data_IF_661990277311
#
_entry.id   IF_661990277311
#
_cell.length_a   1.000
_cell.length_b   1.000
_cell.length_c   1.000
_cell.angle_alpha   90.00
_cell.angle_beta   90.00
_cell.angle_gamma   90.00
#
_symmetry.space_group_name_H-M   'P 1'
#
loop_
_entity.id
_entity.type
_entity.pdbx_description
1 polymer ?
#
# COMPACT_ATOMS: atom_id res chain seq x y z
N UNK A 1 -5.58 -0.49 -31.69
CA UNK A 1 -6.47 -1.08 -30.88
C UNK A 1 -7.03 0.48 -30.06
N UNK A 2 -7.99 0.80 -30.01
CA UNK A 2 -9.06 1.97 -29.29
C UNK A 2 -9.62 1.18 -28.23
N UNK A 3 -10.01 1.89 -27.49
CA UNK A 3 -10.73 1.37 -26.00
C UNK A 3 -12.53 1.37 -26.67
N UNK A 4 -12.90 2.22 -28.06
CA UNK A 4 -13.91 2.12 -28.49
C UNK A 4 -14.16 0.05 -29.31
N UNK A 5 -13.00 0.02 -29.64
CA UNK A 5 -12.59 -1.49 -30.73
C UNK A 5 -12.80 -2.18 -29.69
N UNK A 6 -12.15 -2.30 -28.35
CA UNK A 6 -12.67 -3.40 -27.45
C UNK A 6 -13.57 -3.48 -26.75
N UNK A 7 -14.41 -1.99 -26.56
CA UNK A 7 -16.16 -2.08 -25.80
C UNK A 7 -16.96 -2.32 -27.21
N UNK A 8 -16.45 -2.35 -28.07
CA UNK A 8 -17.48 -3.01 -29.56
C UNK A 8 -17.34 -4.40 -29.50
N UNK A 9 -16.06 -5.07 -29.46
CA UNK A 9 -15.75 -6.30 -29.26
C UNK A 9 -16.48 -6.97 -27.99
N UNK A 10 -16.18 -6.24 -26.63
CA UNK A 10 -16.77 -7.23 -25.70
C UNK A 10 -18.65 -6.82 -25.50
N UNK A 11 -18.72 -6.07 -26.48
CA UNK A 11 -20.70 -5.97 -26.33
C UNK A 11 -20.88 -6.72 -27.78
N UNK A 12 -20.67 -7.26 -28.64
CA UNK A 12 -20.88 -7.95 -29.87
C UNK A 12 -20.29 -9.60 -29.50
N UNK A 13 -19.84 -9.97 -28.25
CA UNK A 13 -19.77 -10.98 -27.44
C UNK A 13 -20.52 -11.09 -26.26
N UNK A 14 -21.90 -10.45 -26.27
CA UNK A 14 -22.78 -10.41 -24.91
C UNK A 14 -22.20 -9.73 -23.39
N UNK A 15 -21.09 -9.46 -23.62
CA UNK A 15 -20.60 -8.49 -21.97
C UNK A 15 -21.50 -7.20 -22.03
N UNK A 16 -21.50 -6.84 -20.40
CA UNK A 16 -21.94 -5.23 -20.56
C UNK A 16 -20.87 -4.71 -20.19
N UNK A 17 -21.01 -3.82 -20.98
CA UNK A 17 -20.20 -2.42 -21.01
C UNK A 17 -20.50 -1.24 -20.77
N UNK A 18 -20.25 -1.23 -18.92
CA UNK A 18 -20.43 -0.07 -18.35
C UNK A 18 -19.05 1.19 -18.22
N UNK A 19 -19.36 1.99 -17.50
CA UNK A 19 -18.50 3.05 -16.74
C UNK A 19 -17.35 2.29 -16.47
N UNK A 20 -17.52 0.97 -15.33
CA UNK A 20 -16.28 0.60 -14.66
C UNK A 20 -15.85 -0.44 -15.87
N UNK A 21 -15.99 -0.85 -17.00
CA UNK A 21 -15.87 -1.83 -17.62
C UNK A 21 -15.19 -1.05 -18.51
N UNK A 22 -15.76 0.35 -19.10
CA UNK A 22 -14.81 1.09 -19.87
C UNK A 22 -13.59 1.80 -19.25
N UNK A 23 -13.64 2.25 -17.49
CA UNK A 23 -12.39 2.95 -16.89
C UNK A 23 -11.03 1.48 -17.00
N UNK A 24 -11.77 0.43 -16.73
CA UNK A 24 -10.63 -0.81 -16.76
C UNK A 24 -9.87 -1.27 -18.32
N UNK A 25 -10.85 -0.95 -19.29
CA UNK A 25 -10.11 -0.96 -20.92
C UNK A 25 -9.20 0.21 -21.20
N UNK A 26 -9.53 1.53 -20.68
CA UNK A 26 -8.71 2.53 -20.49
C UNK A 26 -7.64 2.34 -19.87
N UNK A 27 -7.77 2.03 -18.58
CA UNK A 27 -6.37 1.33 -17.69
C UNK A 27 -5.46 0.78 -18.70
N UNK A 28 -6.25 -0.62 -18.75
CA UNK A 28 -5.34 -1.56 -19.62
C UNK A 28 -4.56 -0.75 -21.00
N UNK A 29 -5.11 -0.32 -21.36
CA UNK A 29 -4.68 0.58 -22.84
C UNK A 29 -3.47 1.55 -22.33
N UNK A 30 -3.61 1.88 -21.42
CA UNK A 30 -2.61 3.16 -20.67
C UNK A 30 -1.47 2.15 -20.14
N UNK A 31 -1.40 1.26 -19.49
CA UNK A 31 -0.70 0.71 -18.71
C UNK A 31 0.66 -0.56 -19.72
N UNK A 32 0.01 -0.82 -21.00
CA UNK A 32 0.60 -1.20 -22.10
C UNK A 32 1.51 -0.34 -22.98
N UNK A 33 1.22 0.89 -22.97
CA UNK A 33 1.97 1.75 -23.49
C UNK A 33 3.06 2.38 -23.37
N UNK A 34 4.39 2.66 -23.50
CA UNK A 34 5.35 3.89 -23.03
C UNK A 34 5.28 4.77 -24.04
N UNK A 35 4.39 5.90 -23.80
CA UNK A 35 3.46 7.27 -24.23
C UNK A 35 4.46 8.74 -23.07
N UNK A 36 5.54 7.82 -21.77
CA UNK A 36 6.01 8.57 -21.59
C UNK A 36 6.51 9.86 -21.64
N UNK A 37 5.89 11.49 -21.11
CA UNK A 37 6.20 12.48 -21.88
C UNK A 37 7.48 13.22 -20.95
N UNK A 38 7.79 12.63 -19.76
CA UNK A 38 9.25 13.17 -19.12
C UNK A 38 10.34 12.51 -19.15
N UNK A 39 9.92 11.10 -18.70
CA UNK A 39 11.25 10.51 -18.08
C UNK A 39 11.38 8.77 -18.85
N UNK A 40 12.19 8.09 -19.50
CA UNK A 40 12.61 6.85 -19.92
C UNK A 40 12.72 6.11 -18.78
N UNK A 41 12.76 4.88 -18.71
CA UNK A 41 13.00 4.09 -17.63
C UNK A 41 14.47 4.19 -17.08
N UNK A 42 15.31 3.82 -18.06
CA UNK A 42 16.96 4.11 -17.29
C UNK A 42 17.37 5.43 -16.52
N UNK A 43 16.47 6.79 -16.70
CA UNK A 43 15.96 7.89 -15.84
C UNK A 43 15.79 7.88 -14.38
N UNK A 44 14.34 6.41 -14.57
CA UNK A 44 13.71 6.13 -13.69
C UNK A 44 14.48 5.39 -12.58
N UNK A 45 14.93 4.45 -13.47
CA UNK A 45 16.41 3.82 -12.42
C UNK A 45 17.13 4.35 -11.65
N UNK A 46 17.97 4.75 -12.55
CA UNK A 46 18.82 6.09 -11.85
C UNK A 46 18.50 7.17 -10.93
N UNK A 47 17.72 8.03 -11.17
CA UNK A 47 16.80 8.32 -10.37
C UNK A 47 17.19 7.88 -9.00
N UNK A 48 15.88 6.21 -8.85
CA UNK A 48 15.90 6.13 -7.91
C UNK A 48 16.97 5.11 -6.98
N UNK A 49 18.18 4.54 -7.75
CA UNK A 49 19.07 3.92 -6.91
C UNK A 49 19.94 5.11 -6.56
N UNK A 50 19.60 6.38 -7.06
CA UNK A 50 20.84 7.61 -6.33
C UNK A 50 19.89 7.74 -4.91
N UNK A 51 18.80 7.82 -4.99
CA UNK A 51 17.93 7.88 -3.96
C UNK A 51 18.29 6.65 -2.54
N UNK A 52 18.11 5.97 -3.16
CA UNK A 52 18.62 4.35 -2.53
C UNK A 52 20.04 4.93 -1.76
N UNK A 53 21.20 5.04 -2.74
CA UNK A 53 22.60 5.07 -1.99
C UNK A 53 21.97 6.36 -1.05
N UNK A 54 21.86 7.16 -1.08
CA UNK A 54 21.70 8.65 -0.31
C UNK A 54 20.94 8.35 1.07
N UNK A 55 20.00 7.19 0.75
CA UNK A 55 19.46 6.91 2.50
C UNK A 55 20.10 6.06 3.65
N UNK A 56 20.07 7.30 4.47
CA UNK A 56 20.79 6.86 5.66
C UNK A 56 20.32 6.10 6.35
N UNK A 57 18.82 5.47 6.53
CA UNK A 57 18.18 4.56 7.26
C UNK A 57 18.64 3.38 7.63
N UNK A 58 19.03 3.14 8.80
CA UNK A 58 19.91 2.01 9.24
C UNK A 58 18.65 0.92 10.38
N UNK A 59 18.39 -0.31 9.80
CA UNK A 59 17.75 -1.22 10.69
C UNK A 59 18.58 -2.39 11.09
N UNK A 60 18.07 -2.50 12.06
CA UNK A 60 18.99 -3.51 12.99
C UNK A 60 17.38 -4.83 13.95
N UNK A 61 18.01 -5.77 13.29
CA UNK A 61 17.26 -7.10 14.47
C UNK A 61 17.36 -6.94 15.65
N UNK A 62 16.08 -6.44 16.75
CA UNK A 62 16.45 -6.48 17.71
C UNK A 62 15.18 -7.39 18.76
N UNK A 63 15.67 -7.99 19.64
CA UNK A 63 14.63 -8.99 20.68
C UNK A 63 13.52 -7.90 21.06
N UNK A 64 12.42 -8.81 20.84
CA UNK A 64 10.82 -8.36 21.41
C UNK A 64 11.26 -7.67 22.65
N UNK A 65 11.55 -8.16 23.49
CA UNK A 65 11.91 -7.80 24.94
C UNK A 65 12.70 -6.55 25.07
N UNK A 66 13.28 -5.96 23.59
CA UNK A 66 14.11 -4.93 23.75
C UNK A 66 13.18 -3.80 22.64
N UNK A 67 12.04 -4.28 22.72
CA UNK A 67 11.49 -2.84 21.71
C UNK A 67 11.04 -1.85 22.68
N UNK A 68 11.36 -0.61 22.43
CA UNK A 68 10.41 0.52 23.18
C UNK A 68 9.24 1.36 22.71
N UNK A 69 8.47 1.51 24.16
CA UNK A 69 7.12 1.87 24.20
C UNK A 69 6.37 0.29 23.77
N UNK A 70 6.66 -0.69 23.20
CA UNK A 70 6.07 -1.81 22.98
C UNK A 70 5.71 -2.47 24.18
N UNK A 71 4.49 -3.27 24.60
CA UNK A 71 4.60 -4.30 25.83
C UNK A 71 3.92 -5.44 25.55
N UNK A 72 5.00 -6.91 26.43
CA UNK A 72 4.06 -8.14 26.14
C UNK A 72 3.06 -8.17 27.31
N UNK A 73 1.45 -7.94 27.10
CA UNK A 73 0.63 -8.00 27.83
C UNK A 73 0.89 -9.39 28.79
N UNK A 74 0.90 -9.34 30.11
CA UNK A 74 1.23 -10.48 30.96
C UNK A 74 0.13 -11.49 30.84
N UNK A 75 -1.18 -11.55 30.76
CA UNK A 75 -2.56 -11.42 30.85
C UNK A 75 -2.82 -12.39 30.00
N UNK A 76 -2.37 -12.32 28.39
CA UNK A 76 -2.79 -12.77 27.28
C UNK A 76 -1.77 -13.09 26.27
N UNK A 77 -0.13 -12.45 26.85
CA UNK A 77 0.67 -12.40 25.82
C UNK A 77 0.68 -11.38 24.67
N UNK A 78 -0.02 -10.75 24.08
CA UNK A 78 -0.23 -10.29 23.39
C UNK A 78 0.79 -8.76 23.03
N UNK A 79 1.47 -8.08 22.07
CA UNK A 79 2.33 -7.50 21.88
C UNK A 79 1.75 -6.07 21.48
N UNK A 80 1.84 -5.13 22.15
CA UNK A 80 1.11 -3.64 22.01
C UNK A 80 1.78 -2.18 21.84
N UNK A 81 1.52 -0.99 21.41
CA UNK A 81 2.22 0.00 21.60
C UNK A 81 1.53 0.82 23.03
N UNK A 82 2.21 1.47 23.84
CA UNK A 82 2.07 1.94 24.95
C UNK A 82 0.99 2.89 24.27
N UNK A 83 1.02 3.73 23.25
CA UNK A 83 -0.03 4.53 23.43
C UNK A 83 -1.43 3.76 22.60
N UNK A 84 -1.45 2.86 22.35
CA UNK A 84 -2.56 1.73 21.42
C UNK A 84 -2.51 2.09 19.97
N UNK A 85 -2.04 2.86 19.60
CA UNK A 85 -1.91 2.97 17.42
C UNK A 85 -1.00 2.20 17.06
N UNK A 86 -0.79 2.22 15.89
CA UNK A 86 -0.25 1.17 15.21
C UNK A 86 -0.98 0.21 14.82
N UNK A 87 -0.55 -1.22 15.90
CA UNK A 87 -0.72 -2.27 15.19
C UNK A 87 -0.62 -3.62 16.58
N UNK A 88 -1.41 -3.92 16.69
CA UNK A 88 -1.05 -5.66 18.11
C UNK A 88 -0.65 -7.08 17.36
N UNK A 89 -0.02 -7.76 18.00
CA UNK A 89 0.32 -9.09 17.63
C UNK A 89 -0.90 -9.66 19.07
N UNK A 90 -1.40 -10.57 18.18
CA UNK A 90 -2.48 -11.12 18.89
C UNK A 90 -2.37 -12.43 18.82
N UNK A 91 -2.20 -13.76 19.72
CA UNK A 91 -2.63 -15.26 19.04
C UNK A 91 -4.05 -15.41 18.77
N UNK A 92 -4.28 -16.50 17.70
CA UNK A 92 -5.74 -16.65 17.67
C UNK A 92 -5.54 -18.07 17.54
N UNK A 93 -6.49 -18.90 17.45
CA UNK A 93 -7.02 -20.54 17.47
C UNK A 93 -7.92 -20.48 16.39
N UNK A 94 -7.73 -21.06 15.36
CA UNK A 94 -8.74 -21.25 14.70
C UNK A 94 -9.44 -22.84 14.32
N UNK A 95 -10.37 -23.11 14.33
CA UNK A 95 -10.62 -24.24 14.55
C UNK A 95 -11.57 -24.47 13.76
N UNK A 96 -12.61 -26.13 13.51
CA UNK A 96 -13.91 -26.42 12.49
C UNK A 96 -13.35 -25.77 11.35
N UNK A 97 -12.44 -25.76 10.97
CA UNK A 97 -12.12 -26.00 8.98
C UNK A 97 -12.77 -27.17 8.59
N UNK A 98 -13.48 -26.58 7.48
CA UNK A 98 -13.66 -27.99 6.09
C UNK A 98 -12.90 -27.65 4.77
N UNK A 99 -12.27 -27.01 4.65
CA UNK A 99 -11.44 -26.60 3.48
C UNK A 99 -10.18 -26.98 3.95
N UNK A 100 -9.90 -27.24 4.66
CA UNK A 100 -7.90 -27.17 5.14
C UNK A 100 -8.00 -28.73 6.07
N UNK A 101 -6.35 -29.22 5.82
CA UNK A 101 -6.10 -30.48 6.12
C UNK A 101 -5.85 -31.08 7.37
N UNK A 102 -6.21 -29.70 8.54
CA UNK A 102 -6.22 -30.19 9.74
C UNK A 102 -7.90 -30.18 10.22
N UNK A 103 -8.09 -30.00 9.13
CA UNK A 103 -9.70 -30.11 9.09
C UNK A 103 -10.54 -29.82 11.29
N UNK A 104 -10.79 -30.65 11.82
CA UNK A 104 -11.94 -29.96 13.17
C UNK A 104 -10.33 -29.74 14.60
N UNK A 105 -9.27 -30.65 13.84
CA UNK A 105 -7.78 -29.87 14.69
C UNK A 105 -7.86 -28.62 15.16
N UNK A 106 -7.08 -28.35 13.78
CA UNK A 106 -7.38 -26.80 13.61
C UNK A 106 -5.93 -26.13 13.54
N UNK A 107 -5.56 -24.91 14.34
CA UNK A 107 -4.29 -24.85 14.79
C UNK A 107 -4.12 -23.06 15.19
N UNK A 108 -3.36 -22.71 16.23
CA UNK A 108 -2.83 -21.55 16.30
C UNK A 108 -1.94 -21.15 16.19
N UNK A 109 -1.98 -19.41 15.88
CA UNK A 109 -0.58 -18.44 15.31
C UNK A 109 -1.24 -17.48 15.26
N UNK A 110 0.02 -16.88 15.44
CA UNK A 110 0.48 -14.71 16.14
C UNK A 110 -0.65 -14.49 14.46
N UNK A 111 -1.67 -13.17 14.16
CA UNK A 111 -1.60 -12.44 13.99
C UNK A 111 -1.59 -10.77 14.09
N UNK A 112 -1.55 -10.32 13.25
CA UNK A 112 -1.52 -8.51 13.40
C UNK A 112 -2.91 -8.36 13.07
N UNK A 113 -3.20 -7.13 14.26
CA UNK A 113 -5.00 -7.08 14.49
C UNK A 113 -4.93 -5.71 15.14
N UNK A 114 -6.20 -5.08 15.13
CA UNK A 114 -6.15 -3.54 15.77
C UNK A 114 -5.26 -2.49 14.85
N UNK A 115 -5.42 -2.54 13.18
CA UNK A 115 -4.62 -1.48 12.19
C UNK A 115 -5.39 -1.24 12.21
N UNK A 116 -5.80 0.31 12.14
CA UNK A 116 -7.14 1.83 12.09
C UNK A 116 -6.90 2.03 10.70
N UNK A 117 -6.69 1.09 9.81
CA UNK A 117 -6.61 1.59 8.21
C UNK A 117 -5.78 2.62 8.02
N UNK A 118 -5.91 2.67 6.69
CA UNK A 118 -5.09 4.40 6.01
C UNK A 118 -5.59 4.24 4.82
N UNK A 119 -5.01 5.27 3.90
CA UNK A 119 -5.16 5.99 2.85
C UNK A 119 -3.79 5.51 2.06
N UNK A 120 -4.12 4.53 0.83
CA UNK A 120 -3.33 4.78 -0.01
C UNK A 120 -3.68 5.37 -1.58
N UNK A 121 -3.06 6.70 -1.44
CA UNK A 121 -3.26 7.18 -2.33
C UNK A 121 -2.12 7.54 -3.69
N UNK A 122 -3.17 7.20 -4.98
CA UNK A 122 -2.17 7.90 -6.32
C UNK A 122 -2.89 8.94 -6.82
N UNK A 123 -1.75 10.26 -6.86
CA UNK A 123 -1.76 11.77 -8.20
C UNK A 123 -1.49 11.20 -9.16
N UNK A 124 -2.91 11.23 -9.75
CA UNK A 124 -3.14 11.27 -11.04
C UNK A 124 -3.25 12.66 -11.80
N UNK A 125 -2.34 12.66 -13.42
CA UNK A 125 -2.68 14.36 -14.24
C UNK A 125 -2.16 13.92 -15.24
N UNK A 126 -3.34 14.01 -16.37
CA UNK A 126 -3.25 14.40 -17.80
C UNK A 126 -2.80 15.10 -18.30
N UNK A 127 -0.95 15.20 -19.08
CA UNK A 127 -0.34 15.84 -19.18
C UNK A 127 -0.09 15.38 -21.12
N UNK A 128 -0.55 16.67 -21.78
CA UNK A 128 -0.65 16.33 -23.22
C UNK A 128 -1.68 15.61 -23.74
N UNK A 129 -2.92 15.30 -22.81
CA UNK A 129 -4.00 13.75 -22.97
C UNK A 129 -3.18 12.61 -22.36
N UNK A 130 -1.64 12.25 -22.12
CA UNK A 130 -1.24 11.22 -21.39
C UNK A 130 -1.25 10.91 -19.82
N UNK A 131 -1.76 10.25 -18.87
CA UNK A 131 -1.73 10.04 -17.96
C UNK A 131 -0.48 9.79 -17.06
N UNK A 132 -0.21 10.73 -16.12
CA UNK A 132 1.11 10.70 -15.32
C UNK A 132 0.93 10.39 -13.61
N UNK A 133 1.43 9.72 -13.12
CA UNK A 133 1.33 9.25 -11.72
C UNK A 133 2.23 9.80 -10.97
N UNK A 134 1.79 10.34 -9.81
CA UNK A 134 3.17 11.13 -8.64
C UNK A 134 3.61 9.49 -7.87
N UNK A 135 4.60 9.14 -8.02
CA UNK A 135 4.74 7.75 -6.49
C UNK A 135 6.33 8.84 -6.12
N UNK A 136 6.34 8.09 -5.14
CA UNK A 136 7.63 8.42 -3.86
C UNK A 136 8.53 7.38 -4.02
N UNK A 137 9.61 8.03 -3.55
CA UNK A 137 10.71 6.87 -2.98
C UNK A 137 10.58 6.91 -1.85
N UNK A 138 9.53 5.63 -1.01
CA UNK A 138 9.60 5.72 0.62
C UNK A 138 10.35 4.95 1.25
N UNK A 139 10.90 5.33 1.97
CA UNK A 139 11.55 4.10 3.24
C UNK A 139 10.64 3.71 4.27
N UNK A 140 10.86 2.59 4.26
CA UNK A 140 10.26 1.81 5.36
C UNK A 140 11.05 0.48 5.61
N UNK A 141 11.37 0.04 7.27
CA UNK A 141 12.11 -0.59 7.93
C UNK A 141 12.06 -2.10 7.37
N UNK A 142 11.42 -2.34 6.54
CA UNK A 142 10.82 -3.79 6.37
C UNK A 142 11.23 -3.85 4.62
N UNK A 143 11.81 -3.05 4.22
CA UNK A 143 11.91 -2.46 2.68
C UNK A 143 13.70 -3.51 2.36
N UNK A 144 13.36 -4.36 1.45
CA UNK A 144 14.62 -4.85 0.40
C UNK A 144 15.26 -3.58 -0.06
N UNK A 145 16.58 -3.45 0.26
CA UNK A 145 17.05 -1.97 -0.14
C UNK A 145 16.52 -0.37 0.23
N UNK A 146 15.92 -0.41 1.65
CA UNK A 146 15.70 0.89 1.87
C UNK A 146 14.61 1.55 1.29
N UNK A 147 14.29 1.85 0.40
CA UNK A 147 13.27 2.28 -0.39
C UNK A 147 12.86 1.21 -1.37
N UNK A 148 11.07 1.77 -1.34
CA UNK A 148 10.84 1.09 -2.45
C UNK A 148 9.53 2.47 -3.26
N UNK A 149 9.14 2.13 -4.59
CA UNK A 149 8.32 2.79 -4.81
C UNK A 149 6.90 2.84 -4.34
N UNK A 150 6.71 4.22 -3.87
CA UNK A 150 4.77 4.07 -3.15
C UNK A 150 3.68 5.04 -4.21
N UNK A 151 2.82 4.78 -3.60
CA UNK A 151 1.74 5.73 -4.07
C UNK A 151 2.39 7.11 -3.48
N UNK A 152 1.64 8.48 -4.20
CA UNK A 152 2.05 9.16 -3.39
C UNK A 152 1.81 9.38 -2.21
N UNK A 153 0.40 9.13 -1.66
CA UNK A 153 -0.02 8.95 -0.17
C UNK A 153 -0.08 7.42 -0.43
N UNK A 154 1.10 7.34 1.48
CA UNK A 154 0.96 6.26 1.93
C UNK A 154 0.67 6.45 3.20
N UNK A 155 -0.53 6.48 4.07
CA UNK A 155 -0.24 7.17 5.64
C UNK A 155 -1.70 6.54 6.51
N UNK A 156 -1.69 6.12 8.02
CA UNK A 156 -2.26 5.52 8.55
C UNK A 156 -3.49 6.53 9.03
N UNK A 157 -4.49 5.86 9.43
CA UNK A 157 -5.38 6.97 10.15
C UNK A 157 -5.22 7.75 11.19
N UNK A 158 -4.39 7.06 12.06
CA UNK A 158 -3.19 8.14 13.17
C UNK A 158 -2.24 8.85 12.55
N UNK A 159 -1.69 8.60 11.40
CA UNK A 159 -0.51 9.44 11.38
C UNK A 159 -1.41 10.67 10.42
N UNK A 160 -2.49 10.62 9.89
CA UNK A 160 -3.60 11.72 8.98
C UNK A 160 -4.13 12.47 10.29
N UNK A 161 -4.50 11.96 11.16
CA UNK A 161 -4.98 12.52 12.49
C UNK A 161 -3.98 13.65 13.43
N UNK A 162 -2.42 13.34 13.05
CA UNK A 162 -1.31 13.84 14.04
C UNK A 162 -1.64 13.36 15.29
N UNK A 163 -2.00 11.99 15.51
CA UNK A 163 -2.27 11.97 17.17
C UNK A 163 -1.48 11.58 17.83
N UNK A 164 0.20 11.40 16.83
CA UNK A 164 1.73 11.67 17.41
C UNK A 164 2.25 12.61 16.98
N UNK A 165 1.74 13.70 16.71
CA UNK A 165 2.77 15.24 16.56
C UNK A 165 3.05 15.50 15.16
N UNK A 166 3.26 14.27 14.46
CA UNK A 166 3.99 14.36 13.49
C UNK A 166 3.72 15.70 12.07
N UNK A 167 4.19 15.34 11.55
CA UNK A 167 4.40 16.23 10.35
C UNK A 167 3.12 15.48 9.55
N UNK A 168 2.20 16.50 9.19
CA UNK A 168 0.92 15.82 7.93
C UNK A 168 2.02 15.56 6.79
N UNK A 169 1.21 13.99 6.16
CA UNK A 169 1.92 13.59 5.00
C UNK A 169 1.68 14.34 3.94
N UNK A 170 2.57 14.42 3.08
CA UNK A 170 2.80 15.62 1.65
C UNK A 170 1.58 15.18 0.94
N UNK A 171 0.72 16.02 0.26
CA UNK A 171 0.06 16.02 -0.68
C UNK A 171 -1.79 14.94 -0.33
N UNK A 172 -1.58 14.71 1.10
CA UNK A 172 -2.90 14.62 2.06
C UNK A 172 -3.74 15.45 2.12
N UNK A 173 -4.03 16.67 1.51
CA UNK A 173 -5.29 17.64 1.13
C UNK A 173 -6.27 16.99 0.02
N UNK A 174 -5.23 16.19 -0.98
CA UNK A 174 -5.70 16.35 -2.50
C UNK A 174 -6.55 14.14 -1.65
N UNK A 175 -6.58 13.87 -0.92
CA UNK A 175 -6.59 12.93 -0.39
C UNK A 175 -8.00 12.81 1.01
N UNK A 176 -8.14 13.75 1.27
CA UNK A 176 -9.45 14.39 2.40
C UNK A 176 -10.60 14.38 1.47
N UNK A 177 -11.57 13.21 2.20
CA UNK A 177 -13.27 13.37 1.72
C UNK A 177 -13.52 14.68 1.22
N UNK A 178 -14.04 14.43 0.11
CA UNK A 178 -15.02 15.74 -0.45
C UNK A 178 -15.75 16.28 0.36
N UNK A 179 -15.88 17.29 0.93
CA UNK A 179 -16.83 18.02 2.05
C UNK A 179 -18.00 17.85 1.38
#
# INVERSE_FOLDING_TARGET
>A
MTADEIANTLKKNGYIVDNDVMSRIETMLQSIRDDNQFYNLDYILEWFYKKRQQCDMIVEEIGINQLDKWKVDPNNGNIRHDSGGFFEVIGVKVTKTTDREVGERGWTQPIIAHNPGGILGLLMKRVNGIPHYLVQAKAEPGNIGKLQLSPTLQATTSNLLKEHGGIRPLFAEYFDEPK
#
